data_IF_220115880594
#
_entry.id   IF_220115880594
#
_cell.length_a   1.000
_cell.length_b   1.000
_cell.length_c   1.000
_cell.angle_alpha   90.00
_cell.angle_beta   90.00
_cell.angle_gamma   90.00
#
_symmetry.space_group_name_H-M   'P 1'
#
loop_
_entity.id
_entity.type
_entity.pdbx_description
1 polymer ?
#
# COMPACT_ATOMS: atom_id res chain seq x y z
N UNK A 1 38.93 -7.13 -1.28
CA UNK A 1 37.37 -7.51 -0.65
C UNK A 1 36.12 -6.66 -1.61
N UNK A 2 36.14 -5.63 -2.88
CA UNK A 2 35.46 -5.29 -3.70
C UNK A 2 34.36 -6.00 -4.19
N UNK A 3 34.78 -7.07 -4.53
CA UNK A 3 34.61 -8.19 -5.95
C UNK A 3 33.42 -9.62 -4.77
N UNK A 4 33.81 -8.86 -3.46
CA UNK A 4 32.72 -10.28 -2.89
C UNK A 4 31.41 -9.73 -3.12
N UNK A 5 31.39 -8.59 -2.22
CA UNK A 5 30.51 -8.03 -2.12
C UNK A 5 29.19 -7.95 -3.15
N UNK A 6 29.79 -7.69 -4.64
CA UNK A 6 28.62 -7.88 -5.87
C UNK A 6 28.36 -9.19 -6.73
N UNK A 7 29.24 -10.68 -5.79
CA UNK A 7 28.56 -12.10 -5.79
C UNK A 7 27.65 -12.97 -4.79
N UNK A 8 27.47 -12.27 -3.46
CA UNK A 8 26.55 -12.65 -2.73
C UNK A 8 25.06 -12.63 -3.18
N UNK A 9 24.69 -13.80 -3.10
CA UNK A 9 22.64 -13.46 -3.04
C UNK A 9 21.88 -13.07 -2.11
N UNK A 10 21.08 -12.24 -2.23
CA UNK A 10 20.05 -11.66 -1.22
C UNK A 10 19.67 -12.37 -0.22
N UNK A 11 19.57 -13.63 -0.24
CA UNK A 11 19.75 -14.58 1.16
C UNK A 11 20.93 -14.32 1.88
N UNK A 12 22.05 -14.37 1.38
CA UNK A 12 23.36 -14.35 2.20
C UNK A 12 23.45 -13.01 2.32
N UNK A 13 23.01 -12.10 2.24
CA UNK A 13 23.39 -10.77 2.50
C UNK A 13 21.94 -10.50 3.33
N UNK A 14 21.32 -10.99 3.35
CA UNK A 14 19.95 -10.61 4.39
C UNK A 14 20.65 -11.18 5.54
N UNK A 15 21.12 -12.43 5.64
CA UNK A 15 21.65 -13.22 6.67
C UNK A 15 22.93 -12.69 7.45
N UNK A 16 23.66 -12.01 6.50
CA UNK A 16 25.02 -11.06 6.94
C UNK A 16 24.53 -9.82 7.60
N UNK A 17 23.43 -9.41 7.38
CA UNK A 17 22.74 -7.79 8.15
C UNK A 17 22.17 -8.04 9.05
N UNK A 18 21.44 -9.55 9.48
CA UNK A 18 20.75 -9.91 10.58
C UNK A 18 22.14 -10.47 11.76
N UNK A 19 23.15 -10.79 11.06
CA UNK A 19 24.22 -11.10 11.97
C UNK A 19 25.26 -9.96 12.56
N UNK A 20 25.11 -8.84 11.70
CA UNK A 20 25.64 -7.30 12.05
C UNK A 20 25.00 -6.85 12.89
N UNK A 21 23.65 -7.09 12.83
CA UNK A 21 22.64 -6.04 13.47
C UNK A 21 22.43 -6.83 14.95
N UNK A 22 23.01 -8.08 15.27
CA UNK A 22 23.08 -8.71 16.58
C UNK A 22 24.56 -8.70 17.15
N UNK A 23 25.42 -8.11 16.33
CA UNK A 23 26.51 -8.03 16.78
C UNK A 23 26.58 -6.45 17.72
N UNK A 24 25.80 -5.57 17.16
CA UNK A 24 25.62 -4.31 17.64
C UNK A 24 24.89 -4.76 18.77
N UNK A 25 25.85 -4.74 19.86
CA UNK A 25 25.03 -4.35 21.44
C UNK A 25 24.33 -3.36 21.45
N UNK A 26 22.91 -3.27 22.52
CA UNK A 26 22.11 -2.69 22.76
C UNK A 26 22.68 -0.97 23.32
N UNK A 27 23.74 -0.93 22.87
CA UNK A 27 24.11 0.35 23.67
C UNK A 27 24.79 1.36 22.31
N UNK A 28 24.63 1.22 21.22
CA UNK A 28 24.68 2.20 20.29
C UNK A 28 23.33 2.80 19.24
N UNK A 29 22.50 2.75 20.26
CA UNK A 29 20.59 3.13 20.08
C UNK A 29 21.28 4.09 19.02
N UNK A 30 21.56 5.24 18.77
CA UNK A 30 21.97 6.49 17.85
C UNK A 30 22.29 6.21 16.49
N UNK A 31 23.03 4.90 16.55
CA UNK A 31 23.67 4.21 15.03
C UNK A 31 22.46 3.14 14.45
N UNK A 32 21.65 2.66 15.57
CA UNK A 32 20.40 1.83 14.93
C UNK A 32 19.03 2.64 14.68
N UNK A 33 19.09 3.85 15.05
CA UNK A 33 18.13 5.17 14.79
C UNK A 33 18.24 5.47 13.34
N UNK A 34 19.63 5.23 13.05
CA UNK A 34 20.09 5.94 11.39
C UNK A 34 19.68 4.69 10.61
N UNK A 35 20.08 3.49 10.83
CA UNK A 35 19.88 2.19 10.31
C UNK A 35 17.98 2.19 9.88
N UNK A 36 17.64 2.49 10.89
CA UNK A 36 16.01 2.32 10.92
C UNK A 36 15.86 3.56 10.22
N UNK A 37 15.81 4.43 10.32
CA UNK A 37 15.55 5.82 9.30
C UNK A 37 15.81 5.41 7.89
N UNK A 38 16.85 5.11 7.93
CA UNK A 38 17.46 4.96 6.29
C UNK A 38 16.35 3.69 5.61
N UNK A 39 16.27 2.74 6.49
CA UNK A 39 15.39 1.24 6.07
C UNK A 39 14.13 1.73 5.39
N UNK A 40 13.39 2.66 6.60
CA UNK A 40 12.47 3.14 6.65
C UNK A 40 11.85 3.71 5.61
N UNK A 41 13.17 4.76 5.00
CA UNK A 41 13.07 5.72 3.61
C UNK A 41 12.67 4.45 2.72
N UNK A 42 13.52 4.04 2.56
CA UNK A 42 13.47 2.84 1.43
C UNK A 42 12.44 1.61 1.35
N UNK A 43 11.81 1.52 2.13
CA UNK A 43 10.50 0.98 2.69
C UNK A 43 9.30 1.70 2.29
N UNK A 44 9.31 2.95 2.27
CA UNK A 44 8.40 4.37 1.93
C UNK A 44 8.59 4.54 1.08
N UNK A 45 9.77 4.56 0.10
CA UNK A 45 10.03 5.15 -1.39
C UNK A 45 9.66 3.99 -2.20
N UNK A 46 9.29 3.08 -2.09
CA UNK A 46 8.49 2.05 -2.76
C UNK A 46 7.13 2.58 -2.09
N UNK A 47 6.51 2.30 -3.39
CA UNK A 47 5.42 2.85 -3.41
C UNK A 47 4.40 1.49 -3.94
N UNK A 48 4.17 0.77 -3.10
CA UNK A 48 3.38 -0.11 -3.26
C UNK A 48 2.24 -0.25 -3.66
N UNK A 49 1.75 -1.21 -4.60
CA UNK A 49 0.89 -1.43 -4.98
C UNK A 49 -0.84 -2.06 -3.71
N UNK A 50 -1.37 -1.32 -3.50
CA UNK A 50 -2.81 -1.12 -2.48
C UNK A 50 -3.63 -2.45 -3.03
N UNK A 51 -4.25 -2.09 -4.09
CA UNK A 51 -4.93 -2.79 -4.87
C UNK A 51 -5.33 -2.26 -6.75
N UNK A 52 -6.55 -2.73 -6.70
CA UNK A 52 -6.68 -2.58 -7.94
C UNK A 52 -8.37 -1.78 -8.43
N UNK A 53 -8.70 -0.71 -9.56
CA UNK A 53 -9.92 -0.20 -9.89
C UNK A 53 -10.95 -1.19 -10.63
N UNK A 54 -12.12 -0.65 -10.97
CA UNK A 54 -12.64 -1.46 -12.04
C UNK A 54 -12.63 -1.60 -13.24
N UNK A 55 -11.58 -1.08 -13.57
CA UNK A 55 -10.62 -0.75 -14.66
C UNK A 55 -9.43 -1.65 -14.76
N UNK A 56 -9.10 -2.70 -13.76
CA UNK A 56 -7.63 -3.20 -13.66
C UNK A 56 -6.37 -2.28 -13.54
N UNK A 57 -6.81 -0.98 -13.48
CA UNK A 57 -5.64 -0.09 -12.77
C UNK A 57 -4.59 -0.46 -11.71
N UNK A 58 -3.45 -0.20 -11.43
CA UNK A 58 -3.35 0.04 -9.95
C UNK A 58 -3.50 0.56 -9.21
N UNK A 59 -3.70 0.95 -7.97
CA UNK A 59 -3.84 1.84 -6.80
C UNK A 59 -2.64 1.87 -6.25
N UNK A 60 -1.55 2.84 -6.12
CA UNK A 60 -0.47 2.68 -5.31
C UNK A 60 -0.73 3.23 -3.99
N UNK A 61 0.23 2.89 -2.86
CA UNK A 61 -0.34 3.72 -1.61
C UNK A 61 0.02 5.40 -1.02
N UNK A 62 0.54 6.01 -1.98
CA UNK A 62 1.17 7.64 -2.13
C UNK A 62 -0.59 8.00 -2.38
N UNK A 63 -0.87 7.18 -3.84
CA UNK A 63 -2.14 7.88 -3.95
C UNK A 63 -3.36 7.75 -3.71
N UNK A 64 -3.33 6.65 -2.88
CA UNK A 64 -4.41 6.26 -2.54
C UNK A 64 -5.05 6.86 -0.73
N UNK A 65 -3.61 7.32 0.04
CA UNK A 65 -3.51 8.13 0.97
C UNK A 65 -3.98 9.21 1.17
N UNK A 66 -3.76 9.98 -0.03
CA UNK A 66 -4.46 11.64 -0.45
C UNK A 66 -5.84 11.35 -0.32
N UNK A 67 -6.09 10.15 -1.69
CA UNK A 67 -7.36 9.85 -2.10
C UNK A 67 -8.53 9.94 -0.42
N UNK A 68 -8.05 9.14 0.09
CA UNK A 68 -8.48 8.31 1.50
C UNK A 68 -8.77 9.31 2.56
N UNK A 69 -7.61 10.61 2.61
CA UNK A 69 -7.51 11.53 3.21
C UNK A 69 -8.48 12.44 2.34
N UNK A 70 -8.66 12.68 1.21
CA UNK A 70 -9.46 13.99 0.53
C UNK A 70 -10.95 13.41 0.88
N UNK A 71 -11.23 11.93 1.06
CA UNK A 71 -12.35 11.77 1.43
C UNK A 71 -13.27 11.38 2.93
N UNK A 72 -12.08 11.64 3.64
CA UNK A 72 -12.45 11.47 5.06
C UNK A 72 -12.90 13.20 5.28
N UNK A 73 -12.42 13.91 4.99
CA UNK A 73 -12.21 15.19 4.85
C UNK A 73 -13.84 15.68 4.26
N UNK A 74 -14.19 15.50 3.10
CA UNK A 74 -15.55 15.48 2.56
C UNK A 74 -16.58 14.89 3.40
N UNK A 75 -16.21 13.86 4.07
CA UNK A 75 -17.47 13.25 5.04
C UNK A 75 -17.61 14.46 6.15
N UNK A 76 -16.85 14.99 6.70
CA UNK A 76 -16.58 16.23 7.90
C UNK A 76 -17.15 17.00 7.36
N UNK A 77 -16.96 17.41 6.04
CA UNK A 77 -17.91 18.55 5.72
C UNK A 77 -19.54 18.65 5.35
N UNK A 78 -19.81 17.06 5.72
CA UNK A 78 -21.03 16.78 5.08
C UNK A 78 -21.59 15.95 3.88
N UNK A 79 -20.28 15.92 3.22
CA UNK A 79 -20.70 15.45 1.70
C UNK A 79 -20.29 13.56 2.08
N UNK A 80 -21.83 13.31 2.90
CA UNK A 80 -21.93 11.97 2.39
C UNK A 80 -23.60 11.72 1.93
N UNK A 81 -23.49 10.41 2.02
CA UNK A 81 -25.20 10.09 1.41
C UNK A 81 -26.14 8.33 2.59
N UNK A 82 -26.24 9.20 3.23
CA UNK A 82 -26.87 8.25 4.37
C UNK A 82 -27.49 6.48 3.52
N UNK A 83 -27.57 5.92 4.26
CA UNK A 83 -27.74 4.20 4.29
C UNK A 83 -29.27 4.59 3.34
N UNK A 84 -30.11 5.10 3.63
CA UNK A 84 -31.65 5.05 2.90
C UNK A 84 -31.40 6.32 1.70
N UNK A 85 -30.67 7.27 1.53
CA UNK A 85 -30.33 7.56 0.23
C UNK A 85 -29.61 7.05 -0.39
N UNK A 86 -28.71 5.78 -0.20
CA UNK A 86 -27.68 4.64 -1.15
C UNK A 86 -29.06 4.01 -1.38
N UNK A 87 -30.20 3.59 -0.57
CA UNK A 87 -31.00 2.07 -0.34
C UNK A 87 -31.72 2.93 -2.00
N UNK A 88 -32.57 4.02 -1.53
CA UNK A 88 -32.76 4.80 -3.34
C UNK A 88 -32.51 4.68 -4.43
N UNK A 89 -30.99 5.18 -4.28
CA UNK A 89 -30.15 5.41 -5.45
C UNK A 89 -30.21 3.59 -6.31
N UNK A 90 -29.78 3.06 -5.54
CA UNK A 90 -29.17 1.73 -5.90
C UNK A 90 -30.71 0.83 -6.22
N UNK A 91 -31.85 1.47 -6.57
CA UNK A 91 -32.97 1.13 -7.35
C UNK A 91 -33.29 1.17 -8.54
N UNK A 92 -32.36 2.27 -8.91
CA UNK A 92 -32.09 3.04 -10.51
C UNK A 92 -31.45 2.06 -11.01
N UNK A 93 -30.06 1.16 -10.91
CA UNK A 93 -28.91 0.36 -11.03
C UNK A 93 -29.18 -0.29 -11.89
N UNK A 94 -30.38 -0.79 -11.74
CA UNK A 94 -31.26 -2.33 -12.65
C UNK A 94 -31.73 -1.74 -13.88
N UNK A 95 -32.28 -0.59 -13.80
CA UNK A 95 -32.66 0.08 -14.91
C UNK A 95 -32.51 0.54 -15.78
N UNK A 96 -30.56 0.30 -15.72
CA UNK A 96 -30.15 1.39 -16.34
C UNK A 96 -28.91 0.50 -16.92
N UNK A 97 -29.11 -0.86 -16.67
CA UNK A 97 -28.42 -2.01 -17.07
C UNK A 97 -28.78 -3.23 -17.84
N UNK A 98 -28.29 -3.06 -19.40
CA UNK A 98 -28.86 -4.50 -20.29
C UNK A 98 -28.48 -5.33 -19.25
N UNK A 99 -29.94 -6.25 -19.28
CA UNK A 99 -29.46 -7.71 -18.43
C UNK A 99 -28.71 -8.41 -19.30
N UNK A 100 -27.20 -8.64 -18.69
CA UNK A 100 -26.25 -9.59 -18.97
C UNK A 100 -26.95 -11.03 -19.46
N UNK A 101 -27.35 -11.32 -20.60
CA UNK A 101 -28.34 -12.60 -20.91
C UNK A 101 -27.46 -13.74 -20.65
N UNK A 102 -27.83 -14.18 -19.30
CA UNK A 102 -27.34 -15.94 -19.36
C UNK A 102 -28.06 -17.24 -19.52
N UNK A 103 -28.17 -16.60 -20.77
CA UNK A 103 -28.39 -17.41 -21.83
C UNK A 103 -27.78 -18.21 -23.08
N UNK A 104 -26.60 -18.63 -22.67
CA UNK A 104 -25.93 -19.30 -23.40
C UNK A 104 -24.70 -20.60 -22.83
N UNK A 105 -24.89 -21.71 -21.70
CA UNK A 105 -23.96 -22.53 -22.12
C UNK A 105 -25.44 -23.53 -21.68
#
# INVERSE_FOLDING_TARGET
MIVKQMLMSAVEIRTEIDQLLNKIQSNNESFLKVVHSMLTTYVQEQDPVIGYNAAGKPMYASVAKEEFKARHEAVDRGEFITLEELKKESETWLQKTPLCNRQSL
#
